data_IF_259173774077
#
_entry.id   IF_259173774077
#
_cell.length_a   1.000
_cell.length_b   1.000
_cell.length_c   1.000
_cell.angle_alpha   90.00
_cell.angle_beta   90.00
_cell.angle_gamma   90.00
#
_symmetry.space_group_name_H-M   'P 1'
#
loop_
_entity.id
_entity.type
_entity.pdbx_description
1 polymer ?
#
# COMPACT_ATOMS: atom_id res chain seq x y z
N UNK A 1 13.65 -1.56 -0.71
CA UNK A 1 13.70 -1.64 -2.26
C UNK A 1 14.78 -0.82 -2.97
N UNK A 2 14.65 -0.38 -4.43
CA UNK A 2 15.27 0.21 -5.18
C UNK A 2 14.18 1.64 -5.22
N UNK A 3 14.52 2.75 -5.08
CA UNK A 3 14.13 3.87 -5.84
C UNK A 3 14.67 4.43 -7.21
N UNK A 4 13.96 4.31 -8.16
CA UNK A 4 14.32 4.47 -9.70
C UNK A 4 14.22 6.22 -9.57
N UNK A 5 15.29 6.80 -10.09
CA UNK A 5 15.18 8.53 -10.77
C UNK A 5 14.69 8.58 -12.01
N UNK A 6 15.93 7.54 -12.88
CA UNK A 6 15.97 7.17 -14.08
C UNK A 6 16.13 5.57 -14.66
N UNK A 7 16.36 5.62 -15.83
CA UNK A 7 16.50 4.42 -16.38
C UNK A 7 17.73 3.72 -16.07
N UNK A 8 19.00 5.03 -15.75
CA UNK A 8 20.83 4.51 -15.97
C UNK A 8 20.64 4.70 -13.82
N UNK A 9 19.95 5.44 -13.45
CA UNK A 9 20.18 5.72 -12.06
C UNK A 9 18.84 5.33 -10.97
N UNK A 10 19.66 4.68 -10.12
CA UNK A 10 18.62 3.66 -8.53
C UNK A 10 19.74 3.83 -7.54
N UNK A 11 18.98 4.26 -6.09
CA UNK A 11 19.39 4.11 -5.38
C UNK A 11 18.69 2.95 -4.46
N UNK A 12 19.26 2.12 -3.30
CA UNK A 12 18.76 1.32 -2.49
C UNK A 12 18.12 2.40 -1.16
N UNK A 13 16.69 1.80 -0.84
CA UNK A 13 16.62 2.59 0.47
C UNK A 13 15.56 1.79 1.49
N UNK A 14 16.00 1.76 2.52
CA UNK A 14 15.07 1.26 3.61
C UNK A 14 13.92 1.77 3.18
N UNK A 15 12.95 0.29 3.37
CA UNK A 15 11.52 0.35 3.04
C UNK A 15 10.41 -0.42 4.12
N UNK A 16 10.27 0.05 4.75
CA UNK A 16 9.36 -0.72 5.56
C UNK A 16 7.76 -1.28 5.05
N UNK A 17 7.58 -2.34 5.30
CA UNK A 17 5.99 -2.98 5.28
C UNK A 17 5.41 -3.37 7.02
N UNK A 18 3.96 -2.37 7.00
CA UNK A 18 3.45 -2.89 8.20
C UNK A 18 2.00 -3.08 7.37
N UNK A 19 1.45 -4.11 8.70
CA UNK A 19 0.17 -4.51 8.46
C UNK A 19 -0.66 -4.43 9.98
N UNK A 20 -1.83 -3.48 9.95
CA UNK A 20 -2.39 -3.85 11.41
C UNK A 20 -3.91 -4.37 10.98
N UNK A 21 -4.11 -4.76 11.91
CA UNK A 21 -5.55 -6.25 12.23
C UNK A 21 -6.75 -5.00 12.34
N UNK A 22 -6.43 -3.32 12.65
CA UNK A 22 -7.42 -2.83 13.05
C UNK A 22 -7.79 -1.91 11.53
N UNK A 23 -7.02 -2.13 10.62
CA UNK A 23 -6.79 -1.81 9.47
C UNK A 23 -7.33 -2.90 8.15
N UNK A 24 -7.55 -3.97 8.82
CA UNK A 24 -6.87 -5.30 7.89
C UNK A 24 -7.42 -5.15 5.78
N UNK A 25 -7.75 -3.82 5.71
CA UNK A 25 -7.92 -3.85 4.41
C UNK A 25 -6.56 -3.16 3.93
N UNK A 26 -5.81 -2.67 4.30
CA UNK A 26 -4.74 -1.57 4.12
C UNK A 26 -3.46 -2.20 4.54
N UNK A 27 -2.69 -2.09 3.31
CA UNK A 27 -1.05 -2.37 3.89
C UNK A 27 0.15 -1.35 3.69
N UNK A 28 0.94 -1.40 4.32
CA UNK A 28 1.34 0.43 4.41
C UNK A 28 2.81 0.05 4.04
N UNK A 29 3.38 1.34 3.35
CA UNK A 29 4.88 1.47 2.87
C UNK A 29 5.68 2.51 3.12
N UNK A 30 6.21 2.58 4.67
CA UNK A 30 7.09 3.52 4.83
C UNK A 30 8.63 3.84 4.04
N UNK A 31 8.51 4.95 3.90
CA UNK A 31 10.09 5.19 3.06
C UNK A 31 10.90 6.21 4.26
N UNK A 32 11.91 5.74 4.04
CA UNK A 32 13.39 6.44 5.02
C UNK A 32 14.01 6.97 4.09
N UNK A 33 13.56 8.40 3.98
CA UNK A 33 14.70 8.89 2.91
C UNK A 33 15.86 9.82 3.99
N UNK A 34 17.31 9.65 3.56
CA UNK A 34 18.00 10.24 4.50
C UNK A 34 17.80 11.55 4.49
N UNK A 35 17.89 12.53 5.87
CA UNK A 35 17.40 13.86 6.16
C UNK A 35 16.20 14.01 5.79
N UNK A 36 15.29 13.55 5.62
CA UNK A 36 13.59 13.90 5.81
C UNK A 36 12.63 13.09 6.68
N UNK A 37 11.73 13.35 7.27
CA UNK A 37 10.69 12.83 7.99
C UNK A 37 10.45 11.71 6.91
N UNK A 38 9.72 10.30 7.46
CA UNK A 38 9.64 9.18 6.83
C UNK A 38 8.37 9.44 6.42
N UNK A 39 7.93 9.15 5.18
CA UNK A 39 6.61 9.08 4.25
C UNK A 39 6.04 7.51 4.29
N UNK A 40 4.76 7.62 4.80
CA UNK A 40 3.51 6.28 4.66
C UNK A 40 3.60 6.45 3.16
N UNK A 41 2.99 5.36 3.02
CA UNK A 41 1.83 5.09 1.61
C UNK A 41 0.64 4.25 2.19
N UNK A 42 -0.60 4.13 2.00
CA UNK A 42 -1.08 3.38 2.55
C UNK A 42 -2.01 2.62 1.56
N UNK A 43 -2.15 1.29 0.87
CA UNK A 43 -3.02 0.81 -0.17
C UNK A 43 -3.66 -0.35 -0.09
N UNK A 44 -4.68 -0.69 -0.76
CA UNK A 44 -5.33 -2.16 -0.61
C UNK A 44 -4.48 -3.19 -0.56
N UNK A 45 -4.50 -3.98 0.25
CA UNK A 45 -3.76 -5.27 0.58
C UNK A 45 -4.20 -6.06 -0.57
N UNK A 46 -5.45 -6.15 -1.20
CA UNK A 46 -5.63 -6.89 -2.50
C UNK A 46 -4.87 -6.78 -3.56
N UNK A 47 -4.25 -5.01 -3.35
CA UNK A 47 -4.29 -4.80 -5.08
C UNK A 47 -2.30 -5.02 -4.36
N UNK A 48 -1.37 -5.53 -4.02
CA UNK A 48 -0.63 -5.88 -3.54
C UNK A 48 -0.42 -7.56 -3.91
N UNK A 49 -1.67 -7.94 -3.38
CA UNK A 49 -1.99 -9.40 -3.80
C UNK A 49 -2.06 -9.78 -5.64
N UNK A 50 -2.73 -8.92 -6.05
CA UNK A 50 -3.08 -9.15 -7.18
C UNK A 50 -1.55 -8.26 -8.08
N UNK A 51 -0.76 -7.40 -8.04
CA UNK A 51 0.61 -6.61 -8.04
C UNK A 51 1.51 -8.07 -8.27
N UNK A 52 1.62 -9.00 -7.54
CA UNK A 52 2.88 -9.70 -7.46
C UNK A 52 2.83 -10.10 -8.80
N UNK A 53 1.23 -10.74 -8.89
CA UNK A 53 1.18 -12.07 -10.34
C UNK A 53 0.60 -11.30 -11.89
N UNK A 54 0.34 -10.22 -11.44
CA UNK A 54 -0.47 -9.34 -13.20
C UNK A 54 -0.25 -7.42 -12.56
N UNK A 55 -0.08 -6.72 -13.68
CA UNK A 55 -0.41 -5.38 -13.37
C UNK A 55 -1.80 -5.42 -13.03
N UNK A 56 -1.60 -4.21 -12.48
CA UNK A 56 -2.77 -3.62 -11.66
C UNK A 56 -2.87 -2.41 -11.18
N UNK A 57 -3.95 -1.57 -10.70
CA UNK A 57 -4.14 -0.33 -10.01
C UNK A 57 -4.36 0.65 -11.31
N UNK A 58 -5.26 1.72 -10.34
CA UNK A 58 -5.79 2.74 -11.59
C UNK A 58 -6.14 3.69 -11.16
N UNK A 59 -5.60 4.05 -9.67
CA UNK A 59 -5.26 5.31 -8.88
C UNK A 59 -4.09 5.71 -8.92
N UNK A 60 -3.56 6.11 -7.73
CA UNK A 60 -2.30 6.66 -7.50
C UNK A 60 -1.31 5.81 -7.00
N UNK A 61 -1.80 4.61 -6.63
CA UNK A 61 -0.55 2.86 -6.81
C UNK A 61 -1.24 2.39 -7.27
N UNK A 62 0.13 1.95 -8.64
CA UNK A 62 -0.11 1.05 -9.68
C UNK A 62 1.66 0.04 -9.30
N UNK A 63 0.75 -1.06 -9.64
CA UNK A 63 1.92 -2.81 -9.56
C UNK A 63 1.93 -3.10 -10.48
N UNK A 64 3.16 -3.72 -10.76
CA UNK A 64 3.88 -4.57 -11.99
C UNK A 64 4.80 -5.84 -11.76
N UNK A 65 4.63 -6.63 -12.36
CA UNK A 65 6.03 -7.44 -12.23
C UNK A 65 6.98 -6.88 -13.83
N UNK A 66 7.96 -6.82 -13.23
CA UNK A 66 8.80 -6.65 -14.20
C UNK A 66 9.03 -7.76 -15.32
N UNK A 67 9.47 -7.53 -16.55
CA UNK A 67 9.55 -8.97 -17.43
C UNK A 67 11.09 -9.13 -17.97
N UNK A 68 11.05 -10.32 -18.44
CA UNK A 68 12.13 -10.74 -18.79
C UNK A 68 13.33 -11.80 -18.06
N UNK A 69 13.93 -11.69 -16.61
CA UNK A 69 14.56 -12.48 -15.74
C UNK A 69 13.83 -13.02 -14.83
N UNK A 70 13.08 -14.33 -14.57
CA UNK A 70 11.96 -14.66 -13.45
C UNK A 70 11.88 -13.56 -13.05
N UNK A 71 10.61 -14.07 -12.27
CA UNK A 71 9.21 -13.29 -11.43
C UNK A 71 9.72 -12.81 -10.65
N UNK A 72 10.87 -12.27 -10.08
CA UNK A 72 11.52 -12.20 -8.93
C UNK A 72 11.59 -10.27 -8.61
N UNK A 73 11.06 -9.38 -9.19
CA UNK A 73 11.04 -8.64 -9.26
C UNK A 73 9.43 -7.78 -9.30
N UNK A 74 8.94 -6.27 -8.82
CA UNK A 74 7.60 -6.26 -9.06
C UNK A 74 8.20 -4.58 -8.88
N UNK A 75 7.65 -3.69 -10.05
CA UNK A 75 7.71 -2.28 -10.15
C UNK A 75 6.74 -2.01 -9.24
N UNK A 76 7.09 -0.93 -8.41
CA UNK A 76 5.50 -0.47 -7.17
C UNK A 76 5.47 1.40 -8.17
N UNK A 77 4.56 1.84 -8.43
CA UNK A 77 4.63 3.35 -8.85
C UNK A 77 3.44 3.88 -8.20
N UNK A 78 4.34 5.37 -7.20
CA UNK A 78 3.11 5.97 -6.61
C UNK A 78 2.94 7.49 -7.50
N UNK A 79 2.37 8.27 -7.58
CA UNK A 79 1.64 9.02 -8.51
C UNK A 79 1.25 10.34 -7.37
N UNK A 80 1.06 11.46 -7.46
CA UNK A 80 0.84 12.38 -6.30
C UNK A 80 0.70 13.92 -7.65
N UNK A 81 -0.25 13.72 -8.49
CA UNK A 81 -0.52 14.95 -9.11
C UNK A 81 0.35 14.89 -10.29
N UNK A 82 0.66 15.56 -10.70
CA UNK A 82 1.94 15.19 -12.25
C UNK A 82 2.94 14.34 -11.83
N UNK A 83 3.59 14.45 -10.38
CA UNK A 83 4.91 13.51 -9.64
C UNK A 83 4.81 12.16 -9.87
N UNK A 84 5.50 11.39 -10.01
CA UNK A 84 5.59 10.14 -9.58
C UNK A 84 7.04 9.31 -9.62
N UNK A 85 6.89 8.63 -8.25
CA UNK A 85 7.87 7.82 -7.46
C UNK A 85 7.53 6.20 -8.31
N UNK A 86 9.09 5.82 -8.58
CA UNK A 86 9.07 4.66 -8.94
C UNK A 86 10.09 3.69 -8.29
N UNK A 87 9.57 2.59 -7.71
CA UNK A 87 10.26 1.75 -6.63
C UNK A 87 10.26 0.17 -7.50
N UNK A 88 11.17 -0.75 -7.83
CA UNK A 88 11.73 -2.00 -7.82
C UNK A 88 12.00 -2.65 -6.19
N UNK A 89 10.80 -3.36 -6.37
CA UNK A 89 11.11 -4.57 -4.99
C UNK A 89 10.94 -5.50 -5.62
N UNK A 90 11.44 -6.78 -4.46
CA UNK A 90 11.56 -8.18 -4.95
C UNK A 90 10.67 -9.18 -4.43
N UNK A 91 9.92 -9.93 -5.31
CA UNK A 91 8.75 -10.68 -5.02
C UNK A 91 8.61 -11.54 -3.83
N UNK A 92 9.57 -12.29 -3.75
CA UNK A 92 9.84 -13.23 -2.31
C UNK A 92 9.50 -12.15 -0.87
N UNK A 93 9.78 -11.08 -0.53
CA UNK A 93 9.80 -10.53 0.37
C UNK A 93 8.54 -9.87 0.63
N UNK A 94 8.00 -9.60 -0.35
CA UNK A 94 6.50 -9.14 -0.41
C UNK A 94 5.61 -10.48 -0.27
N UNK A 95 5.44 -11.52 -0.85
CA UNK A 95 5.25 -12.60 -0.58
C UNK A 95 4.84 -13.40 0.96
N UNK A 96 6.21 -13.41 1.21
CA UNK A 96 6.65 -13.43 2.49
C UNK A 96 5.42 -12.30 3.80
N UNK A 97 5.53 -11.28 3.23
CA UNK A 97 4.58 -10.16 3.84
C UNK A 97 3.50 -10.66 3.92
N UNK A 98 2.99 -10.78 2.91
CA UNK A 98 1.45 -11.50 2.07
C UNK A 98 1.01 -12.55 3.15
N UNK A 99 1.66 -13.46 2.91
CA UNK A 99 1.46 -14.58 3.80
C UNK A 99 1.45 -14.30 5.51
N UNK A 100 2.52 -13.75 6.11
CA UNK A 100 2.20 -13.28 7.49
C UNK A 100 0.87 -12.22 7.56
N UNK A 101 0.72 -11.49 6.58
CA UNK A 101 -0.68 -10.89 6.88
C UNK A 101 -1.94 -11.46 6.28
N UNK A 102 -2.27 -12.43 5.98
CA UNK A 102 -3.32 -13.47 5.61
C UNK A 102 -3.37 -14.17 6.64
N UNK A 103 -2.25 -15.14 7.84
CA UNK A 103 -2.38 -16.17 8.36
C UNK A 103 -3.25 -15.02 9.69
N UNK A 104 -2.92 -13.28 9.97
CA UNK A 104 -3.52 -13.10 11.06
C UNK A 104 -4.78 -12.72 11.07
N UNK A 105 -5.04 -12.23 9.67
CA UNK A 105 -6.36 -11.57 9.26
C UNK A 105 -5.95 -12.93 7.66
N UNK A 106 -7.25 -13.74 7.18
CA UNK A 106 -7.43 -14.07 6.06
C UNK A 106 -8.30 -13.50 5.11
N UNK A 107 -7.46 -13.25 3.41
CA UNK A 107 -8.27 -12.74 2.72
C UNK A 107 -9.67 -12.93 2.75
N UNK A 108 -10.69 -12.16 2.59
CA UNK A 108 -12.25 -12.11 2.54
C UNK A 108 -12.57 -12.62 4.12
N UNK A 109 -12.00 -12.66 5.04
CA UNK A 109 -12.66 -12.59 6.51
C UNK A 109 -12.50 -11.11 7.38
N UNK A 110 -11.87 -10.43 6.61
CA UNK A 110 -11.51 -8.84 6.92
C UNK A 110 -12.64 -7.94 7.90
N UNK A 111 -13.56 -8.61 7.77
CA UNK A 111 -15.25 -7.68 8.22
C UNK A 111 -15.15 -8.94 9.70
N UNK A 112 -14.72 -9.52 10.05
CA UNK A 112 -14.90 -10.43 11.28
C UNK A 112 -14.26 -9.32 12.29
N UNK A 113 -13.32 -8.52 11.95
CA UNK A 113 -12.44 -7.80 12.46
C UNK A 113 -12.76 -6.62 13.19
N UNK A 114 -13.24 -5.95 11.85
CA UNK A 114 -13.72 -4.67 11.81
C UNK A 114 -14.76 -4.39 12.12
N UNK A 115 -14.62 -3.47 13.07
CA UNK A 115 -16.25 -3.37 13.43
C UNK A 115 -16.80 -1.87 12.72
N UNK A 116 -16.46 -1.83 11.33
CA UNK A 116 -16.77 -1.19 10.26
C UNK A 116 -18.34 -0.21 10.47
N UNK A 117 -19.15 -0.90 10.51
CA UNK A 117 -20.88 -0.50 10.13
C UNK A 117 -20.84 0.36 11.41
N UNK A 118 -20.21 0.36 12.77
CA UNK A 118 -20.22 1.00 13.67
C UNK A 118 -19.62 2.10 13.69
N UNK A 119 -18.50 1.88 13.39
CA UNK A 119 -17.67 3.46 13.21
C UNK A 119 -18.01 4.05 11.64
N UNK A 120 -18.29 3.85 11.09
CA UNK A 120 -18.98 4.60 9.76
C UNK A 120 -20.20 5.44 10.50
N UNK A 121 -21.08 4.83 10.64
CA UNK A 121 -22.30 5.31 11.57
C UNK A 121 -22.16 6.92 12.23
N UNK A 122 -20.78 6.38 12.86
CA UNK A 122 -20.44 7.50 14.11
C UNK A 122 -19.91 8.64 13.27
N UNK A 123 -19.00 8.09 12.60
CA UNK A 123 -18.52 9.39 11.71
C UNK A 123 -19.03 9.84 10.65
N UNK A 124 -20.42 9.65 9.64
CA UNK A 124 -21.41 9.91 9.66
C UNK A 124 -22.37 11.04 10.21
N UNK A 125 -22.49 10.78 11.42
CA UNK A 125 -23.68 11.25 12.42
C UNK A 125 -22.30 12.65 12.52
N UNK A 126 -21.53 11.93 12.90
CA UNK A 126 -20.81 13.57 13.11
C UNK A 126 -20.79 14.41 12.03
N UNK A 127 -20.22 14.05 11.05
CA UNK A 127 -20.16 15.17 9.92
C UNK A 127 -21.53 15.77 9.87
N UNK A 128 -22.77 15.25 9.65
CA UNK A 128 -23.54 15.51 9.59
C UNK A 128 -24.07 16.65 10.75
N UNK A 129 -23.95 16.63 12.30
CA UNK A 129 -23.90 17.38 13.36
C UNK A 129 -23.18 18.88 13.26
N UNK A 130 -21.67 18.77 12.28
CA UNK A 130 -21.23 19.76 11.85
C UNK A 130 -21.81 20.78 10.97
N UNK A 131 -21.91 19.89 10.05
CA UNK A 131 -23.03 20.55 8.72
C UNK A 131 -23.92 21.83 9.49
N UNK A 132 -25.32 20.64 10.31
CA UNK A 132 -25.57 21.74 11.23
C UNK A 132 -25.87 22.91 12.19
N UNK A 133 -24.81 22.56 12.57
CA UNK A 133 -24.13 23.68 13.46
C UNK A 133 -23.43 24.75 12.29
N UNK A 134 -23.27 24.65 11.29
CA UNK A 134 -22.41 25.77 10.14
C UNK A 134 -23.45 26.73 9.97
N UNK A 135 -24.69 26.07 9.71
CA UNK A 135 -25.58 27.07 9.63
C UNK A 135 -26.56 27.96 10.14
#
# INVERSE_FOLDING_TARGET
MSFLVSEELSFRIPVELSYETRDPYAVRLTFHLPGDAPVTWAFGRELLVDGVVAPCGDGDVRIAPTGDKMFDEVLITLQVSTDQAMFRAGVAPLVAFLDRTDKLVPLGQERALADFDASLDETLDRILAEEQSAG
#
